data_IF_709962700653
#
_entry.id   IF_709962700653
#
_cell.length_a   1.000
_cell.length_b   1.000
_cell.length_c   1.000
_cell.angle_alpha   90.00
_cell.angle_beta   90.00
_cell.angle_gamma   90.00
#
_symmetry.space_group_name_H-M   'P 1'
#
loop_
_entity.id
_entity.type
_entity.pdbx_description
1 polymer ?
#
# COMPACT_ATOMS: atom_id res chain seq x y z
N UNK A 1 5.53 -5.80 -9.56
CA UNK A 1 5.31 -7.15 -9.22
C UNK A 1 6.75 -8.12 -8.24
N UNK A 2 6.45 -8.55 -7.26
CA UNK A 2 7.78 -8.81 -6.46
C UNK A 2 8.61 -10.06 -7.76
N UNK A 3 9.42 -10.32 -7.62
CA UNK A 3 9.82 -11.80 -8.41
C UNK A 3 10.45 -12.51 -7.27
N UNK A 4 10.37 -13.55 -7.33
CA UNK A 4 10.85 -14.54 -6.06
C UNK A 4 11.90 -16.04 -7.02
N UNK A 5 13.00 -16.35 -5.67
CA UNK A 5 14.14 -16.94 -6.31
C UNK A 5 13.17 -18.17 -7.37
N UNK A 6 12.43 -19.04 -6.33
CA UNK A 6 11.95 -20.21 -6.49
C UNK A 6 10.09 -20.43 -6.46
N UNK A 7 9.77 -21.35 -6.90
CA UNK A 7 8.10 -21.50 -6.52
C UNK A 7 8.19 -21.71 -4.97
N UNK A 8 8.72 -22.45 -4.28
CA UNK A 8 8.18 -22.32 -2.88
C UNK A 8 8.34 -21.24 -1.63
N UNK A 9 9.37 -20.19 -2.45
CA UNK A 9 8.94 -18.74 -2.01
C UNK A 9 8.01 -18.32 -2.42
N UNK A 10 7.52 -18.76 -3.90
CA UNK A 10 6.31 -17.93 -4.46
C UNK A 10 4.76 -18.34 -3.69
N UNK A 11 5.31 -19.62 -3.36
CA UNK A 11 3.85 -20.46 -2.36
C UNK A 11 4.02 -19.98 -1.03
N UNK A 12 4.96 -19.65 -0.43
CA UNK A 12 4.75 -19.02 1.19
C UNK A 12 4.37 -17.81 0.72
N UNK A 13 4.66 -16.39 -0.65
CA UNK A 13 4.28 -15.52 -0.20
C UNK A 13 2.71 -15.89 -0.32
N UNK A 14 2.13 -16.45 -1.34
CA UNK A 14 0.84 -16.47 -1.69
C UNK A 14 -0.27 -16.94 -0.32
N UNK A 15 0.66 -17.66 0.39
CA UNK A 15 -0.13 -18.32 1.73
C UNK A 15 -0.30 -16.72 2.84
N UNK A 16 0.94 -15.93 2.54
CA UNK A 16 0.52 -14.82 3.22
C UNK A 16 -0.02 -13.69 2.67
N UNK A 17 -0.24 -13.89 1.65
CA UNK A 17 -0.66 -11.97 0.73
C UNK A 17 -1.99 -12.39 1.29
N UNK A 18 -2.82 -12.68 1.46
CA UNK A 18 -4.38 -12.23 1.53
C UNK A 18 -4.63 -12.00 3.07
N UNK A 19 -3.78 -12.76 4.22
CA UNK A 19 -3.82 -12.45 5.65
C UNK A 19 -2.98 -11.41 5.59
N UNK A 20 -2.17 -10.72 4.90
CA UNK A 20 -1.36 -9.44 5.01
C UNK A 20 -2.02 -8.52 4.92
N UNK A 21 -2.85 -8.05 3.74
CA UNK A 21 -3.61 -7.58 3.30
C UNK A 21 -4.64 -7.30 4.45
N UNK A 22 -5.16 -8.53 4.96
CA UNK A 22 -6.45 -7.99 6.22
C UNK A 22 -5.75 -7.04 7.15
N UNK A 23 -4.83 -7.78 7.57
CA UNK A 23 -4.16 -6.83 9.07
C UNK A 23 -3.36 -5.62 8.42
N UNK A 24 -2.86 -5.32 7.64
CA UNK A 24 -2.69 -3.98 7.03
C UNK A 24 -4.07 -2.86 7.26
N UNK A 25 -4.97 -3.72 6.45
CA UNK A 25 -5.87 -2.53 6.63
C UNK A 25 -6.45 -2.50 7.88
N UNK A 26 -7.00 -3.35 8.71
CA UNK A 26 -7.67 -3.50 9.92
C UNK A 26 -6.48 -2.87 10.80
N UNK A 27 -5.03 -2.73 10.91
CA UNK A 27 -4.22 -1.73 11.58
C UNK A 27 -4.10 -0.63 10.82
N UNK A 28 -3.88 -0.05 9.37
CA UNK A 28 -4.89 1.20 9.17
C UNK A 28 -6.42 1.68 9.34
N UNK A 29 -7.37 0.81 9.74
CA UNK A 29 -8.66 1.36 10.08
C UNK A 29 -8.32 1.63 11.62
N UNK A 30 -7.75 0.95 12.74
CA UNK A 30 -7.41 1.58 13.77
C UNK A 30 -6.42 2.80 14.44
N UNK A 31 -5.63 2.68 13.02
CA UNK A 31 -5.25 4.30 13.47
C UNK A 31 -5.44 5.28 13.28
N UNK A 32 -6.69 5.33 11.82
CA UNK A 32 -7.64 6.65 12.03
C UNK A 32 -8.34 7.02 12.63
N UNK A 33 -9.13 5.70 13.48
CA UNK A 33 -9.78 5.91 14.67
C UNK A 33 -9.31 6.74 15.39
N UNK A 34 -7.89 7.09 15.63
CA UNK A 34 -7.33 7.84 16.12
C UNK A 34 -6.42 8.99 16.26
N UNK A 35 -6.90 9.36 15.01
CA UNK A 35 -5.97 10.54 14.25
C UNK A 35 -7.04 11.71 13.76
N UNK A 36 -6.87 12.64 12.90
CA UNK A 36 -8.37 13.61 12.11
C UNK A 36 -8.25 13.70 10.72
N UNK A 37 -7.16 12.44 10.56
CA UNK A 37 -6.66 12.03 9.11
C UNK A 37 -7.86 11.63 8.20
N UNK A 38 -8.47 12.26 7.62
CA UNK A 38 -9.69 11.52 6.79
C UNK A 38 -8.55 10.88 5.24
N UNK A 39 -9.68 9.77 5.34
CA UNK A 39 -9.38 8.83 4.51
C UNK A 39 -10.52 7.89 3.25
N UNK A 40 -10.25 7.87 1.72
CA UNK A 40 -10.35 7.00 1.22
C UNK A 40 -9.85 6.19 0.57
N UNK A 41 -10.56 5.54 -0.04
CA UNK A 41 -9.67 4.19 -0.43
C UNK A 41 -10.21 4.21 -2.55
N UNK A 42 -8.82 4.09 -3.13
CA UNK A 42 -8.81 4.01 -4.62
C UNK A 42 -8.43 2.97 -5.49
N UNK A 43 -9.48 2.55 -6.20
CA UNK A 43 -8.64 1.57 -7.19
C UNK A 43 -7.69 2.24 -8.50
N UNK A 44 -7.21 1.81 -9.09
CA UNK A 44 -6.38 2.81 -10.40
C UNK A 44 -5.72 1.21 -11.01
N UNK A 45 -5.97 1.45 -12.54
CA UNK A 45 -4.86 0.66 -13.13
C UNK A 45 -3.90 1.59 -13.15
N UNK A 46 -2.52 0.63 -13.28
CA UNK A 46 -1.23 0.66 -12.91
C UNK A 46 -1.01 -0.24 -14.31
N UNK A 47 -0.05 0.80 -15.06
CA UNK A 47 0.80 -0.08 -16.28
C UNK A 47 2.16 -0.27 -16.21
N UNK A 48 2.71 -1.74 -16.24
CA UNK A 48 4.02 -1.99 -16.16
C UNK A 48 5.20 -1.57 -16.60
N UNK A 49 4.28 -1.34 -18.39
CA UNK A 49 5.52 -0.71 -19.06
C UNK A 49 4.67 0.35 -19.44
N UNK A 50 5.47 1.21 -20.44
CA UNK A 50 5.42 2.63 -20.64
C UNK A 50 4.38 2.40 -22.07
N UNK A 51 3.40 2.33 -21.85
CA UNK A 51 1.95 1.93 -22.72
C UNK A 51 1.67 3.09 -23.05
N UNK A 52 1.26 3.53 -24.19
CA UNK A 52 0.58 4.40 -24.94
C UNK A 52 -0.69 5.18 -24.13
N UNK A 53 -0.54 5.84 -23.83
CA UNK A 53 -1.96 6.70 -23.36
C UNK A 53 -3.24 6.41 -24.46
N UNK A 54 -3.23 6.32 -25.54
CA UNK A 54 -3.99 5.69 -26.74
C UNK A 54 -4.54 3.86 -26.54
N UNK A 55 -3.47 3.13 -26.11
CA UNK A 55 -3.79 2.10 -25.94
C UNK A 55 -4.49 1.88 -24.48
N UNK A 56 -3.51 2.75 -23.43
CA UNK A 56 -4.58 2.50 -22.27
C UNK A 56 -6.17 2.89 -22.41
N UNK A 57 -6.45 3.88 -22.82
CA UNK A 57 -7.69 4.55 -23.46
C UNK A 57 -8.69 3.26 -23.83
N UNK A 58 -7.80 2.53 -24.91
CA UNK A 58 -8.80 1.55 -25.61
C UNK A 58 -9.19 -0.06 -24.62
N UNK A 59 -7.97 -0.06 -24.15
CA UNK A 59 -8.09 -1.21 -23.15
C UNK A 59 -9.45 -1.01 -21.57
N UNK A 60 -9.32 0.37 -21.06
CA UNK A 60 -10.68 1.13 -20.25
C UNK A 60 -11.75 1.22 -20.95
N UNK A 61 -11.71 1.31 -22.37
CA UNK A 61 -13.50 1.43 -22.99
C UNK A 61 -13.58 0.21 -23.71
N UNK A 62 -12.98 -1.03 -23.76
CA UNK A 62 -13.07 -2.26 -23.66
C UNK A 62 -13.10 -3.05 -22.59
N UNK A 63 -12.94 -2.75 -21.59
CA UNK A 63 -13.14 -3.29 -20.31
C UNK A 63 -14.67 -2.29 -19.85
N UNK A 64 -15.02 -1.39 -20.23
CA UNK A 64 -16.46 -0.82 -20.14
C UNK A 64 -17.43 -1.56 -20.71
N UNK A 65 -16.83 -1.42 -21.65
CA UNK A 65 -17.62 -2.14 -22.48
C UNK A 65 -18.36 -3.82 -22.46
N UNK A 66 -17.13 -4.61 -21.71
CA UNK A 66 -17.19 -5.83 -21.73
C UNK A 66 -18.75 -6.00 -20.23
N UNK A 67 -18.12 -4.97 -19.33
CA UNK A 67 -19.16 -5.00 -18.02
C UNK A 67 -20.88 -5.19 -18.82
N UNK A 68 -21.26 -4.76 -19.83
CA UNK A 68 -22.53 -4.60 -19.67
C UNK A 68 -22.99 -5.62 -21.41
N UNK A 69 -21.71 -6.17 -21.96
CA UNK A 69 -21.59 -6.80 -23.32
C UNK A 69 -23.03 -7.82 -23.29
N UNK A 70 -23.35 -8.13 -24.25
CA UNK A 70 -24.15 -9.74 -24.68
C UNK A 70 -23.07 -11.16 -25.07
N UNK A 71 -23.14 -12.09 -24.31
CA UNK A 71 -22.19 -13.19 -24.76
C UNK A 71 -21.57 -13.17 -25.88
N UNK A 72 -22.37 -12.75 -27.37
CA UNK A 72 -21.56 -12.89 -28.28
C UNK A 72 -20.29 -11.73 -28.59
N UNK A 73 -20.88 -10.48 -28.07
CA UNK A 73 -19.77 -9.22 -28.05
C UNK A 73 -18.89 -9.46 -26.94
N UNK A 74 -18.71 -9.77 -25.73
CA UNK A 74 -18.47 -10.23 -24.65
C UNK A 74 -16.43 -10.71 -25.14
N UNK A 75 -17.19 -12.27 -25.97
CA UNK A 75 -16.54 -12.96 -26.58
C UNK A 75 -15.30 -11.92 -27.70
N UNK A 76 -15.92 -11.73 -28.52
CA UNK A 76 -15.14 -10.60 -29.33
C UNK A 76 -14.30 -9.43 -28.31
N UNK A 77 -15.05 -9.15 -27.69
CA UNK A 77 -14.07 -7.88 -26.28
C UNK A 77 -12.79 -9.50 -26.20
N UNK A 78 -13.26 -9.82 -25.25
CA UNK A 78 -12.20 -10.67 -24.92
C UNK A 78 -10.89 -11.07 -25.72
N UNK A 79 -11.51 -11.25 -26.33
CA UNK A 79 -10.25 -11.55 -27.61
C UNK A 79 -9.31 -10.52 -28.36
N UNK A 80 -10.07 -9.50 -28.63
CA UNK A 80 -9.63 -8.21 -28.31
C UNK A 80 -8.24 -7.70 -27.12
N UNK A 81 -9.22 -7.76 -26.13
CA UNK A 81 -8.24 -7.47 -24.88
C UNK A 81 -7.24 -8.82 -24.85
N UNK A 82 -6.93 -9.75 -24.91
CA UNK A 82 -6.84 -10.57 -24.89
C UNK A 82 -4.81 -10.12 -25.51
N UNK A 83 -5.05 -9.50 -26.73
CA UNK A 83 -3.98 -9.03 -27.61
C UNK A 83 -3.12 -7.58 -26.95
N UNK A 84 -3.76 -6.95 -25.84
CA UNK A 84 -3.82 -5.92 -25.87
C UNK A 84 -2.87 -5.70 -24.17
N UNK A 85 -1.97 -4.66 -23.94
CA UNK A 85 -1.65 -4.87 -22.73
C UNK A 85 -2.46 -4.94 -21.46
N UNK A 86 -2.44 -5.46 -20.25
CA UNK A 86 -2.90 -5.45 -19.29
C UNK A 86 -2.76 -4.33 -18.28
N UNK A 87 -3.23 -3.91 -17.31
CA UNK A 87 -2.82 -3.07 -16.61
C UNK A 87 -3.19 -4.03 -14.82
N UNK A 88 -1.98 -3.83 -14.39
CA UNK A 88 -2.38 -4.48 -12.37
C UNK A 88 -3.25 -3.24 -11.46
N UNK A 89 -4.19 -3.55 -10.90
CA UNK A 89 -4.64 -2.93 -10.48
C UNK A 89 -4.05 -2.65 -8.78
N UNK A 90 -3.80 -1.49 -8.92
CA UNK A 90 -3.51 -0.91 -7.56
C UNK A 90 -4.42 -0.45 -6.79
N UNK A 91 -4.17 -0.80 -5.44
CA UNK A 91 -5.22 0.24 -4.64
C UNK A 91 -4.40 0.80 -3.24
N UNK A 92 -5.31 2.23 -3.45
CA UNK A 92 -4.92 3.53 -2.92
C UNK A 92 -5.25 3.92 -1.83
N UNK A 93 -4.80 3.94 -0.20
CA UNK A 93 -4.89 4.88 0.44
C UNK A 93 -4.70 6.53 0.69
N UNK A 94 -5.70 6.99 0.04
CA UNK A 94 -5.73 8.66 0.31
C UNK A 94 -5.72 9.41 1.41
N UNK A 95 -4.99 10.19 2.16
CA UNK A 95 -4.94 10.58 3.07
C UNK A 95 -5.31 11.96 3.17
N UNK A 96 -6.27 12.49 4.12
CA UNK A 96 -6.07 14.06 3.90
C UNK A 96 -6.14 14.58 4.96
N UNK A 97 -5.81 15.69 5.63
CA UNK A 97 -5.77 16.74 6.73
C UNK A 97 -5.07 18.14 6.55
N UNK A 98 -6.23 18.90 6.34
CA UNK A 98 -6.48 20.36 5.68
C UNK A 98 -5.89 20.37 4.25
N UNK A 99 -4.83 21.16 4.08
CA UNK A 99 -4.25 21.35 2.55
C UNK A 99 -3.00 19.97 2.11
N UNK A 100 -2.82 19.15 3.39
CA UNK A 100 -2.04 18.23 3.13
C UNK A 100 -2.81 17.07 2.80
N UNK A 101 -2.20 16.15 1.56
CA UNK A 101 -2.84 15.19 1.09
C UNK A 101 -1.62 13.99 0.64
N UNK A 102 -1.28 13.11 0.70
CA UNK A 102 -0.35 11.48 0.61
C UNK A 102 -1.38 10.65 0.27
N UNK A 103 -0.88 9.94 -0.34
CA UNK A 103 -1.31 8.82 -1.39
C UNK A 103 0.10 7.52 -1.13
N UNK A 104 -0.57 6.58 -0.32
CA UNK A 104 0.12 5.12 0.00
C UNK A 104 -0.63 4.13 -0.25
N UNK A 105 0.68 3.59 -1.83
CA UNK A 105 0.05 1.99 -1.84
C UNK A 105 -0.48 0.72 -0.99
N UNK A 106 -1.11 -0.15 -0.79
CA UNK A 106 -1.63 -0.71 0.23
C UNK A 106 -0.58 -1.83 -0.03
N UNK A 107 -0.20 -2.37 -1.20
CA UNK A 107 0.80 -3.12 -1.61
C UNK A 107 1.98 -3.52 -1.26
N UNK A 108 2.25 -2.23 -1.60
CA UNK A 108 3.68 -1.73 -1.55
C UNK A 108 3.84 -1.62 0.56
N UNK A 109 2.88 -1.70 1.30
CA UNK A 109 2.68 -2.13 2.72
C UNK A 109 2.52 -3.44 2.62
N UNK A 110 1.81 -4.11 1.68
CA UNK A 110 2.26 -6.21 2.04
C UNK A 110 3.28 -6.35 1.90
N UNK A 111 3.68 -5.73 0.91
CA UNK A 111 5.14 -6.36 0.54
C UNK A 111 6.46 -5.91 1.77
N UNK A 112 6.03 -5.05 2.53
CA UNK A 112 6.84 -4.81 3.65
C UNK A 112 6.65 -5.59 4.83
N UNK A 113 5.58 -5.87 4.85
CA UNK A 113 4.84 -7.29 5.71
C UNK A 113 5.65 -8.30 5.57
N UNK A 114 5.45 -8.63 4.33
CA UNK A 114 5.57 -10.46 3.62
C UNK A 114 7.34 -10.44 3.65
N UNK A 115 7.48 -9.42 2.91
CA UNK A 115 9.10 -10.08 2.65
C UNK A 115 10.16 -8.95 3.56
N UNK A 116 11.54 -9.73 3.41
CA UNK A 116 12.27 -9.67 4.32
C UNK A 116 13.45 -8.15 3.97
N UNK A 117 13.62 -6.84 4.31
CA UNK A 117 14.34 -5.94 3.77
C UNK A 117 13.71 -4.97 2.29
N UNK A 118 12.53 -5.63 2.74
CA UNK A 118 11.93 -4.70 1.39
C UNK A 118 11.40 -3.75 0.98
N UNK A 119 12.62 -2.44 0.07
CA UNK A 119 12.26 -1.44 0.39
C UNK A 119 11.17 -0.78 -1.30
N UNK A 120 10.31 -0.22 -1.21
CA UNK A 120 9.58 0.24 -1.77
C UNK A 120 10.46 1.29 -3.06
N UNK A 121 11.06 1.78 -2.44
CA UNK A 121 12.08 2.60 -3.32
C UNK A 121 13.16 1.82 -3.89
N UNK A 122 14.03 0.66 -3.50
CA UNK A 122 14.92 0.06 -3.74
C UNK A 122 14.27 -0.85 -5.13
N UNK A 123 13.31 -1.45 -4.91
CA UNK A 123 12.57 -1.98 -5.75
C UNK A 123 12.16 -1.41 -6.92
N UNK A 124 11.46 -0.27 -6.87
CA UNK A 124 11.31 0.63 -8.07
C UNK A 124 12.47 1.33 -9.08
N UNK A 125 13.40 1.01 -8.54
CA UNK A 125 15.58 1.75 -9.21
C UNK A 125 15.79 0.37 -10.00
N UNK A 126 15.11 -0.96 -9.07
CA UNK A 126 15.64 -2.34 -9.94
C UNK A 126 14.58 -3.53 -9.89
N UNK A 127 14.24 -3.22 -10.89
CA UNK A 127 12.97 -4.49 -11.62
C UNK A 127 13.31 -5.89 -11.32
N UNK A 128 14.43 -5.83 -11.31
CA UNK A 128 15.04 -7.41 -11.93
C UNK A 128 15.11 -7.94 -9.93
N UNK A 129 15.14 -7.47 -8.80
CA UNK A 129 15.17 -7.33 -7.48
C UNK A 129 13.99 -8.25 -6.91
N UNK A 130 15.30 -9.61 -6.65
CA UNK A 130 14.53 -11.00 -6.15
C UNK A 130 13.90 -10.68 -4.80
N UNK A 131 12.97 -10.47 -4.51
CA UNK A 131 12.20 -10.97 -2.77
C UNK A 131 12.56 -12.17 -2.42
N UNK A 132 13.05 -11.84 -0.86
CA UNK A 132 12.97 -13.03 0.07
C UNK A 132 11.54 -12.98 1.45
N UNK A 133 11.12 -14.27 1.19
CA UNK A 133 9.77 -13.94 2.12
C UNK A 133 10.12 -14.04 3.42
N UNK A 134 9.64 -13.44 4.28
CA UNK A 134 10.25 -13.60 5.74
C UNK A 134 9.02 -14.74 6.06
N UNK A 135 9.70 -16.14 6.29
CA UNK A 135 9.55 -17.13 7.02
C UNK A 135 9.16 -17.20 7.94
N UNK A 136 9.72 -16.43 8.86
CA UNK A 136 9.29 -16.45 10.39
C UNK A 136 7.88 -15.79 10.95
N UNK A 137 6.99 -15.54 9.76
CA UNK A 137 5.57 -15.30 9.75
C UNK A 137 5.20 -16.89 9.42
N UNK A 138 5.50 -17.67 9.31
CA UNK A 138 4.92 -18.84 9.55
C UNK A 138 5.41 -19.75 9.94
N UNK A 139 4.71 -20.68 11.00
CA UNK A 139 5.31 -21.84 11.97
C UNK A 139 5.64 -22.90 11.44
N UNK A 140 6.40 -23.70 12.31
CA UNK A 140 6.61 -25.47 12.20
C UNK A 140 6.01 -26.09 11.64
N UNK A 141 4.73 -25.70 11.51
CA UNK A 141 3.69 -26.49 11.08
C UNK A 141 3.05 -26.39 9.36
N UNK A 142 4.15 -25.39 9.06
CA UNK A 142 3.80 -24.47 7.96
C UNK A 142 2.40 -23.64 7.79
N UNK A 143 1.67 -22.99 9.10
CA UNK A 143 0.67 -22.24 9.76
C UNK A 143 1.63 -20.95 9.20
N UNK A 144 0.45 -20.13 9.44
CA UNK A 144 0.46 -18.58 9.43
C UNK A 144 0.67 -18.22 11.29
N UNK A 145 1.68 -17.65 11.46
CA UNK A 145 2.27 -16.97 12.81
C UNK A 145 1.30 -15.59 12.81
N UNK A 146 0.02 -15.84 12.94
CA UNK A 146 -1.11 -14.56 13.27
C UNK A 146 -0.69 -13.62 14.31
N UNK A 147 -0.42 -13.95 15.81
CA UNK A 147 0.32 -12.92 16.43
C UNK A 147 1.44 -12.06 15.74
N UNK A 148 2.38 -12.70 15.73
CA UNK A 148 3.67 -12.05 14.28
C UNK A 148 3.27 -11.41 13.24
N UNK A 149 2.27 -12.03 12.34
CA UNK A 149 2.00 -10.86 11.35
C UNK A 149 1.09 -9.55 12.08
N UNK A 150 0.13 -9.97 12.87
CA UNK A 150 -0.21 -9.00 13.29
C UNK A 150 0.55 -7.46 14.07
N UNK A 151 1.48 -8.27 14.53
CA UNK A 151 2.75 -7.13 15.24
C UNK A 151 3.18 -6.39 14.63
N UNK A 152 3.67 -7.27 13.28
CA UNK A 152 4.35 -6.83 12.11
C UNK A 152 3.67 -6.07 11.56
N UNK A 153 2.46 -5.87 11.24
CA UNK A 153 1.75 -5.30 10.62
C UNK A 153 1.28 -3.58 11.14
N UNK A 154 0.73 -3.92 12.57
CA UNK A 154 1.00 -3.02 13.68
C UNK A 154 1.72 -2.20 13.32
N UNK A 155 2.80 -2.72 13.49
CA UNK A 155 4.04 -1.62 14.19
C UNK A 155 4.46 -0.91 12.79
N UNK A 156 4.53 -1.55 11.61
CA UNK A 156 4.48 -0.65 9.63
C UNK A 156 3.79 0.34 10.12
N UNK A 157 2.72 -0.16 10.19
CA UNK A 157 1.51 0.92 10.01
C UNK A 157 1.76 2.22 11.30
N UNK A 158 1.97 2.00 12.25
CA UNK A 158 2.02 3.25 13.52
C UNK A 158 3.77 4.22 12.49
N UNK A 159 4.34 3.15 11.89
CA UNK A 159 5.68 3.84 11.51
C UNK A 159 4.70 4.69 10.85
N UNK A 160 4.32 4.38 9.85
CA UNK A 160 3.62 5.47 8.44
C UNK A 160 2.71 6.14 9.64
N UNK A 161 1.93 6.25 10.27
CA UNK A 161 1.26 7.31 11.19
C UNK A 161 2.20 8.42 11.53
N UNK A 162 3.20 7.96 12.15
CA UNK A 162 3.77 8.74 13.19
C UNK A 162 4.83 9.53 12.48
N UNK A 163 5.31 9.07 11.01
CA UNK A 163 5.71 10.11 9.79
C UNK A 163 4.88 10.99 9.50
N UNK A 164 3.57 10.50 9.50
CA UNK A 164 2.60 11.84 9.20
C UNK A 164 1.99 13.16 9.83
N UNK A 165 2.80 12.68 11.41
CA UNK A 165 2.68 13.94 12.25
C UNK A 165 3.37 14.85 12.13
N UNK A 166 3.68 16.35 11.80
CA UNK A 166 4.78 17.21 11.73
C UNK A 166 5.40 16.92 13.39
N UNK A 167 6.61 16.86 13.24
CA UNK A 167 7.07 17.26 14.75
C UNK A 167 6.44 18.64 15.27
N UNK A 168 6.22 18.02 16.70
CA UNK A 168 5.39 19.08 17.62
C UNK A 168 6.56 20.17 17.78
N UNK A 169 6.62 21.02 17.65
CA UNK A 169 7.43 22.34 18.15
C UNK A 169 7.68 21.80 19.37
N UNK A 170 8.47 21.85 20.39
CA UNK A 170 8.69 21.62 21.92
C UNK A 170 8.73 23.27 22.14
N UNK A 171 7.46 23.02 23.49
CA UNK A 171 6.65 24.03 23.94
C UNK A 171 7.77 24.84 24.62
N UNK A 172 7.26 25.98 23.83
CA UNK A 172 8.17 27.56 23.95
C UNK A 172 7.97 27.75 25.86
N UNK A 173 9.29 27.53 26.24
CA UNK A 173 9.63 27.96 27.35
C UNK A 173 8.81 29.04 28.13
N UNK A 174 8.20 28.88 28.92
CA UNK A 174 7.55 30.20 30.00
C UNK A 174 8.33 31.57 29.91
N UNK A 175 7.77 32.71 29.13
CA UNK A 175 8.01 34.00 29.32
C UNK A 175 8.02 34.24 30.58
N UNK A 176 9.41 34.46 30.39
CA UNK A 176 10.04 35.16 31.83
C UNK A 176 9.52 36.20 32.17
N UNK A 177 8.11 36.52 33.16
CA UNK A 177 7.66 37.96 33.50
C UNK A 177 8.70 38.60 34.54
N UNK A 178 9.43 39.35 34.25
CA UNK A 178 10.08 40.32 35.41
C UNK A 178 9.65 41.74 34.93
N UNK A 179 8.85 41.84 35.85
CA UNK A 179 7.57 42.78 36.12
C UNK A 179 9.00 44.24 37.15
N UNK A 180 9.04 45.31 36.96
CA UNK A 180 9.75 46.28 36.87
C UNK A 180 9.66 47.15 38.37
N UNK A 181 10.47 46.58 39.25
CA UNK A 181 10.12 47.35 40.52
C UNK A 181 9.72 49.01 40.56
N UNK A 182 8.54 49.56 40.56
CA UNK A 182 8.54 50.85 41.10
C UNK A 182 8.67 51.04 42.35
N UNK A 183 9.96 51.99 43.00
CA UNK A 183 9.81 52.11 44.34
C UNK A 183 10.52 53.01 44.85
N UNK A 184 9.86 54.40 45.04
CA UNK A 184 10.59 55.63 45.76
C UNK A 184 11.35 55.21 47.17
#
# INVERSE_FOLDING_TARGET
MPKFADIRAWEQAELLMQPVFIRVLDNIRKQLEQTTWQSSYQEIPVWLEAVPEETQTQVMELQQRLASASAAEAEAIEEELARLPSPQMSYLLCLKKGDRQITVDIWQLCYQVCFRNYSPVLNAMDQDMIVTVDVSLIDDLGEIDWLRLDEKAKYLIEQIFSSLSPAQPTAEAPADHTEPADGE
#
